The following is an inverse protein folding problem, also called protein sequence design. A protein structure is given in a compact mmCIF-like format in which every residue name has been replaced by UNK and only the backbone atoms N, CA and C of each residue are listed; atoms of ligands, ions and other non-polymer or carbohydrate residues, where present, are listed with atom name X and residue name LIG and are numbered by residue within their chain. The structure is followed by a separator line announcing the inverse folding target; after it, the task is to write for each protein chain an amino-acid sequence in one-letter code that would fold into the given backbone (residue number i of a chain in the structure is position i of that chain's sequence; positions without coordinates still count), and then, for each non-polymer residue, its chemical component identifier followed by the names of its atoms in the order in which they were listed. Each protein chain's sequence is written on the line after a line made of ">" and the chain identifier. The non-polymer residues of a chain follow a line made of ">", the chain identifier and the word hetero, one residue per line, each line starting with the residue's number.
data_IF_141498404233
#
_entry.id   IF_141498404233
#
_cell.length_a   1.000
_cell.length_b   1.000
_cell.length_c   1.000
_cell.angle_alpha   90.00
_cell.angle_beta   90.00
_cell.angle_gamma   90.00
#
_symmetry.space_group_name_H-M   'P 1'
#
loop_
_entity.id
_entity.type
_entity.pdbx_description
1 polymer ?
#
# COMPACT_ATOMS: atom_id res chain seq x y z
N UNK A 1 7.22 -14.09 24.94
CA UNK A 1 7.51 -12.55 23.30
C UNK A 1 7.51 -11.20 23.77
N UNK A 2 6.90 -11.13 25.00
CA UNK A 2 7.24 -9.60 25.30
C UNK A 2 8.96 -8.95 25.22
N UNK A 3 9.51 -9.76 25.95
CA UNK A 3 10.91 -9.35 26.46
C UNK A 3 11.71 -9.28 25.09
N UNK A 4 11.78 -10.20 24.39
CA UNK A 4 12.51 -10.34 22.92
C UNK A 4 12.33 -8.93 21.82
N UNK A 5 10.73 -8.87 22.14
CA UNK A 5 10.33 -7.41 21.08
C UNK A 5 11.27 -6.11 22.09
N UNK A 6 10.99 -6.66 23.50
CA UNK A 6 11.20 -4.71 23.96
C UNK A 6 13.12 -4.94 24.05
N UNK A 7 13.61 -5.74 24.21
CA UNK A 7 15.11 -6.04 23.74
C UNK A 7 15.55 -5.83 22.24
N UNK A 8 15.06 -6.16 20.85
CA UNK A 8 15.17 -6.13 20.00
C UNK A 8 14.74 -4.65 19.28
N UNK A 9 13.94 -4.12 20.02
CA UNK A 9 13.10 -2.93 19.55
C UNK A 9 13.82 -1.38 20.28
N UNK A 10 14.66 -0.66 20.08
CA UNK A 10 15.26 0.71 20.48
C UNK A 10 14.14 1.51 21.02
N UNK A 11 13.88 2.09 22.02
CA UNK A 11 13.06 3.18 22.54
C UNK A 11 13.55 4.45 22.36
N UNK A 12 14.60 4.39 22.02
CA UNK A 12 15.22 5.77 21.98
C UNK A 12 14.53 7.01 21.03
N UNK A 13 13.80 8.28 21.46
CA UNK A 13 13.24 9.17 20.65
C UNK A 13 14.62 9.67 19.53
N UNK A 14 14.21 9.78 18.69
CA UNK A 14 14.82 10.54 17.77
C UNK A 14 15.59 9.84 16.18
N UNK A 15 15.23 8.63 16.11
CA UNK A 15 15.98 7.64 15.02
C UNK A 15 15.02 6.88 14.06
N UNK A 16 14.07 7.46 14.22
CA UNK A 16 12.39 6.55 13.41
C UNK A 16 12.20 7.38 12.21
N UNK A 17 12.63 7.34 11.38
CA UNK A 17 12.32 8.10 10.45
C UNK A 17 10.46 7.64 9.25
N UNK A 18 9.98 6.44 10.03
CA UNK A 18 8.90 5.77 9.74
C UNK A 18 8.12 6.58 9.95
N UNK A 19 6.72 6.61 9.02
CA UNK A 19 5.72 7.64 8.63
C UNK A 19 4.49 6.89 9.00
N UNK A 20 3.42 7.16 9.40
CA UNK A 20 2.38 6.73 9.51
C UNK A 20 1.27 7.95 8.96
N UNK A 21 0.59 7.25 7.66
CA UNK A 21 -0.08 8.20 6.82
C UNK A 21 -1.31 7.53 6.84
N UNK A 22 -2.51 8.35 6.94
CA UNK A 22 -3.97 8.32 6.84
C UNK A 22 -4.22 8.70 5.56
N UNK A 23 -4.91 8.21 5.12
CA UNK A 23 -5.44 8.31 3.55
C UNK A 23 -7.00 8.84 3.42
N UNK A 24 -7.42 9.38 3.36
CA UNK A 24 -8.96 9.74 2.88
C UNK A 24 -9.04 10.17 1.55
N UNK A 25 -9.63 9.13 0.27
CA UNK A 25 -9.92 9.76 -1.30
C UNK A 25 -11.68 9.79 -1.00
N UNK A 26 -12.20 11.23 -1.43
CA UNK A 26 -13.63 11.93 -1.57
C UNK A 26 -14.06 10.32 -2.14
N UNK A 27 -15.80 10.47 -2.53
CA UNK A 27 -15.90 9.72 -3.70
C UNK A 27 -16.34 9.96 -4.80
N UNK A 28 -16.05 8.98 -5.54
CA UNK A 28 -15.68 9.57 -7.14
C UNK A 28 -17.23 10.70 -7.77
N UNK A 29 -18.34 10.03 -7.39
CA UNK A 29 -19.31 10.76 -8.08
C UNK A 29 -19.46 12.35 -7.47
N UNK A 30 -18.64 12.65 -6.35
CA UNK A 30 -18.60 13.96 -6.16
C UNK A 30 -17.36 14.82 -6.69
N UNK A 31 -16.32 14.53 -7.39
CA UNK A 31 -15.32 14.84 -8.10
C UNK A 31 -15.27 14.66 -9.52
N UNK A 32 -15.04 15.73 -10.26
CA UNK A 32 -14.83 15.27 -11.80
C UNK A 32 -13.39 14.80 -12.13
N UNK A 33 -13.65 13.93 -12.66
CA UNK A 33 -12.97 12.92 -13.00
C UNK A 33 -12.41 12.38 -14.41
N UNK A 34 -11.83 11.89 -15.31
CA UNK A 34 -11.91 11.44 -16.29
C UNK A 34 -11.02 10.47 -16.51
N UNK A 35 -11.66 9.37 -17.66
CA UNK A 35 -10.84 8.53 -18.17
C UNK A 35 -8.84 8.50 -18.18
N UNK A 36 -8.50 7.29 -17.66
CA UNK A 36 -6.84 8.18 -17.04
C UNK A 36 -7.12 8.76 -15.98
N UNK A 37 -7.25 9.26 -15.30
CA UNK A 37 -7.56 10.06 -13.54
C UNK A 37 -7.22 8.64 -12.86
N UNK A 38 -6.69 8.63 -11.68
CA UNK A 38 -6.07 7.92 -10.50
C UNK A 38 -6.38 8.56 -9.25
N UNK A 39 -7.00 7.62 -8.64
CA UNK A 39 -7.23 8.41 -7.16
C UNK A 39 -5.39 8.42 -6.55
N UNK A 40 -4.13 8.01 -6.97
CA UNK A 40 -3.26 7.78 -6.60
C UNK A 40 -2.02 7.43 -8.11
N UNK A 41 -1.77 8.09 -8.85
CA UNK A 41 -0.64 7.81 -9.42
C UNK A 41 0.07 6.75 -9.98
N UNK A 42 0.74 6.26 -10.43
CA UNK A 42 1.94 5.06 -10.79
C UNK A 42 2.99 5.67 -9.57
N UNK A 43 3.30 4.71 -8.90
CA UNK A 43 4.49 4.84 -8.20
C UNK A 43 5.29 3.78 -7.63
N UNK A 44 6.21 3.59 -6.99
CA UNK A 44 6.98 2.80 -5.88
C UNK A 44 6.87 3.22 -5.02
N UNK A 45 6.79 2.52 -3.51
CA UNK A 45 7.27 3.06 -2.60
C UNK A 45 8.82 3.37 -1.96
N UNK A 46 8.93 4.11 -1.43
CA UNK A 46 10.89 4.84 -0.72
C UNK A 46 10.53 4.00 0.76
N UNK A 47 11.32 3.67 1.30
CA UNK A 47 11.86 3.02 2.44
C UNK A 47 11.89 1.81 2.41
N UNK A 48 11.81 0.84 3.37
CA UNK A 48 11.86 -0.20 3.52
C UNK A 48 10.81 -1.34 3.06
N UNK A 49 10.28 -1.05 3.95
CA UNK A 49 8.34 -2.07 3.83
C UNK A 49 7.27 -0.93 4.42
N UNK A 50 6.34 -1.27 3.16
CA UNK A 50 5.14 -0.60 3.54
C UNK A 50 3.76 -1.66 4.37
N UNK A 51 3.27 -1.45 4.88
CA UNK A 51 2.17 -1.95 5.75
C UNK A 51 0.76 -1.45 5.45
N UNK A 52 -0.01 -1.69 4.63
CA UNK A 52 -1.25 -1.03 3.82
C UNK A 52 -2.49 -1.87 4.59
N UNK A 53 -3.19 -0.92 5.32
CA UNK A 53 -4.48 -1.17 5.82
C UNK A 53 -5.43 -0.75 4.96
N UNK A 54 -6.76 -1.67 5.30
CA UNK A 54 -7.83 -1.09 4.03
C UNK A 54 -8.87 -1.65 4.42
N UNK A 55 -10.20 -1.25 4.16
CA UNK A 55 -11.18 -1.44 4.58
C UNK A 55 -12.09 -2.44 3.97
N UNK A 56 -13.00 -3.35 4.29
CA UNK A 56 -13.46 -4.43 3.17
C UNK A 56 -14.11 -3.59 2.28
N UNK A 57 -14.38 -4.08 0.87
CA UNK A 57 -15.10 -3.10 0.09
C UNK A 57 -14.71 -2.07 -0.41
N UNK A 58 -13.18 -1.71 -0.48
CA UNK A 58 -12.63 -0.73 -0.95
C UNK A 58 -11.43 -1.17 -1.84
N UNK A 59 -11.63 -1.65 -2.80
CA UNK A 59 -10.48 -1.97 -4.31
C UNK A 59 -10.38 -0.95 -4.88
N UNK A 60 -9.68 -1.42 -6.00
CA UNK A 60 -9.02 -0.22 -6.74
C UNK A 60 -7.48 0.35 -6.34
N UNK A 61 -6.85 -1.15 -5.96
CA UNK A 61 -5.39 -1.15 -5.88
C UNK A 61 -4.99 -1.69 -6.80
N UNK A 62 -4.00 -1.61 -8.05
CA UNK A 62 -3.52 -2.04 -9.17
C UNK A 62 -1.95 -2.28 -8.51
N UNK A 63 -1.38 -3.11 -9.12
CA UNK A 63 0.17 -3.22 -9.20
C UNK A 63 0.50 -3.56 -10.42
N UNK A 64 1.91 -3.12 -11.19
CA UNK A 64 2.61 -3.35 -12.50
C UNK A 64 2.78 -4.63 -12.39
N UNK A 65 2.51 -5.09 -13.05
CA UNK A 65 3.29 -7.10 -13.50
C UNK A 65 4.51 -6.49 -14.63
N UNK A 66 5.62 -8.17 -14.69
CA UNK A 66 6.31 -7.46 -15.57
C UNK A 66 6.87 -7.58 -16.83
N UNK A 67 5.08 -8.23 -16.96
CA UNK A 67 4.96 -8.09 -18.56
C UNK A 67 4.32 -6.38 -19.14
N UNK A 68 4.16 -5.45 -18.25
CA UNK A 68 4.08 -3.66 -18.23
C UNK A 68 2.23 -3.84 -18.47
N UNK A 69 1.59 -4.95 -17.75
CA UNK A 69 0.35 -4.92 -17.53
C UNK A 69 -0.03 -4.57 -16.05
N UNK A 70 -1.15 -4.06 -15.69
CA UNK A 70 -1.74 -3.99 -14.78
C UNK A 70 -2.62 -5.09 -13.89
N UNK A 71 -2.28 -5.28 -12.77
CA UNK A 71 -3.61 -6.18 -12.17
C UNK A 71 -4.18 -5.54 -10.93
N UNK A 72 -5.06 -5.77 -10.49
CA UNK A 72 -6.26 -5.77 -9.22
C UNK A 72 -5.64 -6.82 -8.17
N UNK A 73 -5.10 -6.05 -7.18
CA UNK A 73 -4.77 -5.95 -6.15
C UNK A 73 -6.43 -6.59 -5.11
N UNK A 74 -6.32 -7.84 -4.74
CA UNK A 74 -8.01 -8.28 -3.77
C UNK A 74 -7.64 -7.57 -2.53
N UNK A 75 -8.55 -6.93 -1.54
CA UNK A 75 -8.65 -6.88 -0.75
C UNK A 75 -8.86 -8.12 0.08
N UNK A 76 -9.76 -8.58 0.31
CA UNK A 76 -9.80 -10.27 0.49
C UNK A 76 -9.86 -11.20 0.01
N UNK A 77 -8.20 -11.66 -0.37
CA UNK A 77 -7.69 -12.51 -0.75
C UNK A 77 -8.45 -14.00 -0.71
N UNK A 78 -8.45 -15.07 -1.19
CA UNK A 78 -8.80 -16.34 -0.70
C UNK A 78 -8.70 -16.94 -0.33
N UNK A 79 -9.73 -17.40 0.94
CA UNK A 79 -9.31 -18.38 2.34
C UNK A 79 -9.18 -17.03 3.23
N UNK A 80 -9.48 -15.67 3.29
CA UNK A 80 -9.57 -14.31 4.61
C UNK A 80 -11.09 -14.21 4.24
N UNK A 81 -11.87 -14.91 3.77
CA UNK A 81 -13.08 -14.43 3.35
C UNK A 81 -14.30 -13.93 4.91
N UNK A 82 -13.40 -15.42 5.69
CA UNK A 82 -14.56 -14.76 7.11
C UNK A 82 -14.34 -14.26 8.23
N UNK A 83 -12.71 -13.60 7.92
CA UNK A 83 -11.69 -12.58 9.04
C UNK A 83 -12.65 -11.35 8.95
N UNK A 84 -12.56 -11.37 10.18
CA UNK A 84 -13.06 -9.78 10.73
C UNK A 84 -12.84 -8.81 10.03
N UNK A 85 -11.52 -8.74 9.75
CA UNK A 85 -11.05 -7.51 8.85
C UNK A 85 -10.00 -8.42 7.39
N UNK A 86 -9.54 -6.81 6.54
CA UNK A 86 -9.14 -7.26 5.53
C UNK A 86 -7.69 -7.82 6.08
N UNK A 87 -6.31 -8.87 5.14
CA UNK A 87 -4.78 -8.84 5.93
C UNK A 87 -4.94 -7.38 5.50
N UNK A 88 -3.92 -7.06 6.16
CA UNK A 88 -2.67 -6.16 5.89
C UNK A 88 -1.70 -6.63 4.77
N UNK A 89 -1.78 -5.60 4.22
CA UNK A 89 -1.31 -5.68 2.58
C UNK A 89 0.42 -4.98 3.01
N UNK A 90 1.59 -6.02 2.23
CA UNK A 90 2.82 -5.89 2.68
C UNK A 90 3.81 -5.64 1.65
N UNK A 91 4.38 -4.29 1.01
CA UNK A 91 5.06 -4.23 -0.01
C UNK A 91 6.41 -3.75 0.39
N UNK A 92 7.12 -4.34 -0.49
CA UNK A 92 9.05 -3.46 -0.45
C UNK A 92 8.76 -2.39 -1.25
N UNK A 93 9.84 -1.18 -0.37
CA UNK A 93 10.21 -0.04 -0.73
C UNK A 93 11.64 -0.26 -1.67
N UNK A 94 11.79 0.73 -1.92
CA UNK A 94 13.40 0.95 -2.99
C UNK A 94 14.63 1.04 -1.90
N UNK A 95 14.39 0.91 -0.65
CA UNK A 95 15.54 1.33 -0.06
C UNK A 95 15.73 -0.32 0.42
N UNK A 96 14.77 -1.15 0.88
CA UNK A 96 15.40 -2.58 0.98
C UNK A 96 15.44 -3.45 -0.43
N UNK A 97 14.62 -3.06 -1.72
CA UNK A 97 15.09 -3.40 -2.89
C UNK A 97 16.55 -3.24 -3.47
N UNK A 98 17.10 -1.74 -2.74
CA UNK A 98 18.61 -1.53 -3.58
C UNK A 98 19.25 -2.53 -2.46
N UNK A 99 18.89 -2.39 -1.15
CA UNK A 99 19.59 -3.14 -0.01
C UNK A 99 20.23 -5.06 -0.32
N UNK A 100 18.65 -5.30 -1.27
CA UNK A 100 19.17 -6.92 -1.58
C UNK A 100 19.88 -7.45 -2.89
N UNK A 101 20.24 -5.88 -3.04
CA UNK A 101 20.68 -5.89 -4.57
C UNK A 101 19.67 -6.47 -5.70
N UNK A 102 17.97 -6.25 -5.77
CA UNK A 102 17.12 -6.52 -6.27
C UNK A 102 16.77 -7.37 -6.01
N UNK A 103 17.18 -8.73 -5.41
CA UNK A 103 16.67 -10.00 -4.84
C UNK A 103 15.00 -9.93 -4.42
N UNK A 104 14.70 -8.94 -3.55
CA UNK A 104 13.36 -8.41 -3.56
C UNK A 104 13.09 -7.12 -4.09
N UNK A 105 11.76 -7.28 -4.82
CA UNK A 105 11.31 -6.09 -5.84
C UNK A 105 10.94 -4.64 -5.13
N UNK A 106 10.85 -3.78 -5.39
CA UNK A 106 9.66 -2.22 -4.81
C UNK A 106 9.10 -2.50 -6.44
N UNK A 107 7.82 -2.68 -6.39
CA UNK A 107 6.24 -2.91 -7.17
C UNK A 107 6.05 -1.74 -7.59
N UNK A 108 5.92 -0.83 -8.76
CA UNK A 108 5.46 0.06 -9.07
C UNK A 108 3.77 -0.62 -9.09
N UNK A 109 2.73 0.47 -8.20
CA UNK A 109 1.82 0.26 -7.80
C UNK A 109 0.90 1.46 -8.29
N UNK A 110 -0.69 1.71 -8.18
CA UNK A 110 -1.51 2.83 -8.36
C UNK A 110 -2.62 2.72 -7.90
N UNK A 111 -3.42 3.51 -7.60
CA UNK A 111 -5.40 3.41 -7.16
C UNK A 111 -6.01 4.00 -8.29
N UNK A 112 -6.58 3.30 -8.82
CA UNK A 112 -7.62 3.65 -10.11
C UNK A 112 -8.86 4.14 -9.62
N UNK A 113 -9.38 4.79 -10.38
CA UNK A 113 -10.91 5.30 -9.93
C UNK A 113 -12.00 4.07 -10.30
N UNK A 114 -13.08 3.47 -10.13
CA UNK A 114 -13.68 2.76 -10.41
C UNK A 114 -14.20 3.30 -12.18
N UNK A 115 -14.30 2.09 -13.03
CA UNK A 115 -13.79 2.82 -14.42
C UNK A 115 -15.16 3.04 -14.82
N UNK A 116 -16.28 3.80 -15.08
CA UNK A 116 -17.90 3.75 -15.07
C UNK A 116 -18.65 3.14 -14.41
N UNK A 117 -20.02 3.09 -14.71
CA UNK A 117 -20.93 2.08 -13.96
C UNK A 117 -20.85 0.84 -14.58
N UNK A 118 -20.16 0.66 -15.79
CA UNK A 118 -19.60 -0.91 -16.07
C UNK A 118 -18.89 -1.63 -15.90
N UNK A 119 -17.52 -0.99 -15.58
CA UNK A 119 -16.71 -1.72 -15.13
C UNK A 119 -16.67 -1.39 -13.74
N UNK A 120 -17.22 -2.19 -12.79
CA UNK A 120 -17.12 -2.11 -11.51
C UNK A 120 -15.67 -2.89 -10.97
N UNK A 121 -15.03 -2.03 -10.10
CA UNK A 121 -13.80 -2.90 -9.70
C UNK A 121 -14.38 -3.07 -8.77
N UNK A 122 -14.70 -4.83 -8.66
CA UNK A 122 -15.45 -5.79 -7.81
C UNK A 122 -15.10 -4.82 -6.38
N UNK A 123 -16.51 -4.38 -5.61
CA UNK A 123 -16.20 -4.24 -4.20
C UNK A 123 -15.40 -3.16 -3.83
N UNK A 124 -15.56 -1.96 -5.13
CA UNK A 124 -15.21 -0.41 -5.07
C UNK A 124 -16.88 0.17 -4.99
N UNK A 125 -16.56 1.28 -3.87
CA UNK A 125 -18.11 2.50 -4.40
C UNK A 125 -17.75 3.23 -4.94
N UNK A 126 -18.93 3.45 -5.95
CA UNK A 126 -18.66 5.54 -6.35
C UNK A 126 -19.40 6.56 -5.47
N UNK A 127 -20.29 6.15 -4.72
CA UNK A 127 -20.95 7.14 -3.92
C UNK A 127 -20.03 7.46 -2.33
N UNK A 128 -19.17 6.26 -1.92
CA UNK A 128 -18.98 6.07 -0.61
C UNK A 128 -17.27 6.77 -0.69
N UNK A 129 -16.95 7.68 0.22
CA UNK A 129 -15.10 7.58 0.68
C UNK A 129 -14.44 6.05 0.58
N UNK A 130 -12.96 6.45 0.14
CA UNK A 130 -12.19 5.28 0.41
C UNK A 130 -11.47 5.52 1.72
N UNK A 131 -10.87 4.92 2.80
CA UNK A 131 -10.02 5.04 3.46
C UNK A 131 -9.01 4.45 3.74
N UNK A 132 -7.57 4.21 3.86
CA UNK A 132 -6.37 3.79 4.38
C UNK A 132 -5.48 4.38 5.13
N UNK A 133 -4.98 3.42 5.77
CA UNK A 133 -3.65 3.42 6.74
C UNK A 133 -2.46 3.05 5.70
N UNK A 134 -1.40 4.04 5.36
CA UNK A 134 -0.34 3.59 5.27
C UNK A 134 1.05 3.68 6.09
N UNK A 135 1.69 2.59 6.69
CA UNK A 135 2.65 2.78 7.30
C UNK A 135 4.05 2.67 6.69
N UNK A 136 4.81 3.94 6.36
CA UNK A 136 6.14 3.95 5.73
C UNK A 136 7.37 3.25 6.51
N UNK A 137 7.58 2.24 6.45
CA UNK A 137 8.78 1.70 7.23
C UNK A 137 10.12 2.23 6.71
N UNK A 138 10.99 3.05 7.34
CA UNK A 138 12.07 3.38 6.81
C UNK A 138 13.31 2.79 7.89
N UNK A 139 14.54 2.78 7.31
CA UNK A 139 15.90 2.55 8.23
C UNK A 139 15.97 3.70 9.18
N UNK A 140 16.85 3.86 10.22
CA UNK A 140 17.18 4.46 10.65
C UNK A 140 18.19 5.66 9.53
N UNK A 141 17.99 7.04 9.65
CA UNK A 141 18.49 8.13 8.84
C UNK A 141 20.08 7.78 9.08
N UNK A 142 20.96 7.36 9.77
CA UNK A 142 22.56 6.39 9.67
C UNK A 142 22.64 5.52 9.28
N UNK A 143 21.41 4.76 8.83
CA UNK A 143 21.78 3.19 8.24
C UNK A 143 22.61 3.68 6.75
N UNK A 144 23.59 3.03 6.86
CA UNK A 144 24.15 2.82 5.16
C UNK A 144 23.61 1.35 4.56
N UNK A 145 23.10 1.25 3.84
CA UNK A 145 22.68 0.28 3.08
C UNK A 145 23.47 -0.15 2.01
N UNK A 146 24.10 -1.21 1.78
CA UNK A 146 25.11 -1.86 1.04
C UNK A 146 24.62 -2.98 0.50
N UNK A 147 24.36 -3.77 -1.09
CA UNK A 147 24.14 -4.76 -1.79
C UNK A 147 24.76 -5.67 -1.55
#
# INVERSE_FOLDING_TARGET
>A
VGQVFSSAHFTSPGNEDSVLRFLRYPPPDTISHSAGDFRAGAHSDYGSITLLFRLKGQAGLEMLKPDNTWAPLPVCPAGTENDPSPPILVNIGDLLSYWTNGLLRSTVHRVAFPADASSVVEGESSSEPRYSIAYFCHPVGSTRLEP
#
